data_IF_072432879758
#
_entry.id   IF_072432879758
#
_cell.length_a   1.000
_cell.length_b   1.000
_cell.length_c   1.000
_cell.angle_alpha   90.00
_cell.angle_beta   90.00
_cell.angle_gamma   90.00
#
_symmetry.space_group_name_H-M   'P 1'
#
loop_
_entity.id
_entity.type
_entity.pdbx_description
1 polymer ?
#
# COMPACT_ATOMS: atom_id res chain seq x y z
N UNK A 1 -21.55 3.19 -12.62
CA UNK A 1 -21.05 2.59 -12.20
C UNK A 1 -21.12 1.07 -12.06
N UNK A 2 -20.71 -0.04 -12.21
CA UNK A 2 -21.28 -1.11 -12.08
C UNK A 2 -21.61 -1.98 -11.04
N UNK A 3 -22.31 -3.36 -10.70
CA UNK A 3 -22.51 -3.77 -9.86
C UNK A 3 -21.28 -4.40 -8.85
N UNK A 4 -20.13 -4.32 -9.55
CA UNK A 4 -19.03 -5.02 -9.29
C UNK A 4 -17.80 -3.68 -8.05
N UNK A 5 -18.26 -2.24 -9.12
CA UNK A 5 -17.53 -1.16 -8.37
C UNK A 5 -18.37 -0.91 -7.07
N UNK A 6 -19.55 -0.65 -7.11
CA UNK A 6 -20.53 -0.50 -5.81
C UNK A 6 -20.45 -1.43 -5.07
N UNK A 7 -19.70 -3.07 -4.92
CA UNK A 7 -20.19 -4.02 -3.45
C UNK A 7 -18.25 -4.11 -3.58
N UNK A 8 -17.38 -3.45 -4.06
CA UNK A 8 -16.15 -3.71 -3.85
C UNK A 8 -15.80 -3.98 -2.24
N UNK A 9 -16.12 -2.96 -1.82
CA UNK A 9 -15.76 -3.37 0.05
C UNK A 9 -16.45 -4.63 0.57
N UNK A 10 -17.63 -4.91 -0.07
CA UNK A 10 -17.97 -6.22 0.18
C UNK A 10 -17.57 -7.82 0.19
N UNK A 11 -16.93 -7.64 -1.60
CA UNK A 11 -15.72 -8.81 -2.03
C UNK A 11 -14.64 -8.61 -1.85
N UNK A 12 -14.01 -7.58 -1.02
CA UNK A 12 -12.57 -7.24 -0.68
C UNK A 12 -12.97 -8.41 0.60
N UNK A 13 -14.01 -7.74 1.38
CA UNK A 13 -13.90 -8.69 3.11
C UNK A 13 -14.14 -10.10 2.90
N UNK A 14 -14.93 -10.11 1.83
CA UNK A 14 -14.97 -11.79 1.84
C UNK A 14 -14.03 -12.34 1.36
N UNK A 15 -12.98 -12.21 0.34
CA UNK A 15 -11.92 -12.47 -0.29
C UNK A 15 -10.99 -12.59 1.30
N UNK A 16 -10.59 -11.63 2.10
CA UNK A 16 -10.04 -11.56 3.37
C UNK A 16 -10.70 -12.93 4.13
N UNK A 17 -11.62 -12.91 4.56
CA UNK A 17 -12.19 -14.31 5.01
C UNK A 17 -11.78 -15.45 4.75
N UNK A 18 -12.10 -15.64 3.28
CA UNK A 18 -12.04 -17.10 2.23
C UNK A 18 -10.31 -17.07 3.06
N UNK A 19 -9.71 -16.03 2.22
CA UNK A 19 -8.02 -16.72 2.68
C UNK A 19 -7.79 -16.62 4.27
N UNK A 20 -8.26 -16.18 5.27
CA UNK A 20 -7.99 -16.51 6.26
C UNK A 20 -8.52 -18.05 6.55
N UNK A 21 -9.32 -18.39 6.46
CA UNK A 21 -10.11 -19.50 6.35
C UNK A 21 -9.62 -21.09 5.61
N UNK A 22 -9.22 -20.55 4.63
CA UNK A 22 -8.22 -21.16 3.17
C UNK A 22 -6.54 -21.50 4.56
N UNK A 23 -6.31 -20.39 4.53
CA UNK A 23 -5.03 -20.27 5.37
C UNK A 23 -4.86 -20.92 6.75
N UNK A 24 -5.58 -20.81 7.70
CA UNK A 24 -6.02 -21.64 8.42
C UNK A 24 -6.48 -22.90 8.40
N UNK A 25 -6.50 -23.21 7.46
CA UNK A 25 -7.10 -25.01 7.16
C UNK A 25 -6.13 -25.76 6.38
N UNK A 26 -5.31 -24.91 5.32
CA UNK A 26 -4.17 -25.68 4.83
C UNK A 26 -3.11 -25.61 5.40
N UNK A 27 -3.19 -25.13 6.41
CA UNK A 27 -1.72 -25.45 7.42
C UNK A 27 -0.71 -25.32 6.80
N UNK A 28 0.39 -26.46 6.71
CA UNK A 28 1.56 -26.98 5.91
C UNK A 28 1.57 -27.21 4.95
N UNK A 29 0.42 -26.58 4.15
CA UNK A 29 0.19 -27.00 2.71
C UNK A 29 0.72 -25.47 1.49
N UNK A 30 1.06 -24.41 2.45
CA UNK A 30 1.49 -23.41 2.02
C UNK A 30 2.84 -23.10 2.06
N UNK A 31 3.51 -24.31 3.02
CA UNK A 31 4.89 -24.44 2.89
C UNK A 31 5.09 -24.43 0.74
N UNK A 32 4.04 -25.19 0.41
CA UNK A 32 4.57 -25.51 -1.08
C UNK A 32 4.93 -24.35 -2.14
N UNK A 33 4.06 -23.05 -1.75
CA UNK A 33 4.02 -21.92 -1.70
C UNK A 33 5.65 -20.84 -1.46
N UNK A 34 5.66 -20.91 -0.61
CA UNK A 34 7.03 -20.88 -0.16
C UNK A 34 8.31 -21.67 -0.67
N UNK A 35 8.12 -22.70 -1.16
CA UNK A 35 9.17 -23.58 -1.82
C UNK A 35 9.68 -23.17 -3.13
N UNK A 36 8.47 -22.38 -3.70
CA UNK A 36 8.09 -21.36 -5.16
C UNK A 36 8.87 -19.85 -4.69
N UNK A 37 9.58 -19.64 -3.59
CA UNK A 37 9.83 -18.31 -3.02
C UNK A 37 11.74 -18.34 -3.88
N UNK A 38 11.79 -17.75 -5.27
CA UNK A 38 13.24 -17.47 -5.13
C UNK A 38 13.53 -15.68 -4.43
N UNK A 39 14.36 -15.79 -3.77
CA UNK A 39 14.28 -14.54 -2.77
C UNK A 39 13.44 -13.88 -2.13
N UNK A 40 12.96 -14.58 -1.17
CA UNK A 40 11.90 -14.04 -0.27
C UNK A 40 10.48 -13.67 -1.13
N UNK A 41 10.40 -13.60 -2.57
CA UNK A 41 9.44 -13.00 -3.75
C UNK A 41 8.63 -14.64 -3.89
N UNK A 42 7.19 -14.16 -3.70
CA UNK A 42 6.51 -15.56 -3.76
C UNK A 42 6.02 -15.10 -5.43
N UNK A 43 6.24 -16.48 -6.15
CA UNK A 43 6.45 -15.52 -7.65
C UNK A 43 4.90 -15.76 -8.36
N UNK A 44 3.69 -15.87 -8.32
CA UNK A 44 2.40 -15.77 -8.31
C UNK A 44 2.30 -14.76 -7.71
N UNK A 45 2.56 -14.22 -6.71
CA UNK A 45 2.35 -12.72 -6.35
C UNK A 45 3.17 -11.04 -6.76
N UNK A 46 4.14 -11.81 -7.22
CA UNK A 46 5.34 -10.71 -8.38
C UNK A 46 4.35 -10.54 -9.94
N UNK A 47 4.06 -12.47 -10.23
CA UNK A 47 3.04 -11.66 -11.59
C UNK A 47 1.87 -10.85 -11.23
N UNK A 48 1.22 -11.43 -9.96
CA UNK A 48 -0.68 -10.60 -9.83
C UNK A 48 0.23 -9.11 -10.12
N UNK A 49 1.25 -8.79 -8.77
CA UNK A 49 1.63 -7.20 -8.77
C UNK A 49 1.92 -6.68 -10.00
N UNK A 50 2.77 -7.49 -11.28
CA UNK A 50 3.20 -7.03 -12.12
C UNK A 50 2.29 -6.40 -13.40
N UNK A 51 0.87 -7.20 -13.44
CA UNK A 51 -0.33 -7.32 -14.07
C UNK A 51 -1.05 -6.63 -13.56
N UNK A 52 -0.69 -5.76 -12.45
CA UNK A 52 -1.62 -4.66 -11.84
C UNK A 52 -0.80 -3.43 -12.72
N UNK A 53 0.68 -3.06 -12.32
CA UNK A 53 1.25 -2.59 -12.53
C UNK A 53 1.40 -2.02 -14.00
N UNK A 54 1.67 -2.72 -15.00
CA UNK A 54 1.78 -2.79 -16.38
C UNK A 54 0.42 -1.97 -17.08
N UNK A 55 -0.54 -1.90 -16.37
CA UNK A 55 -1.88 -1.46 -17.21
C UNK A 55 -1.22 0.69 -17.33
N UNK A 56 -0.88 0.67 -15.39
CA UNK A 56 -0.62 2.21 -15.48
C UNK A 56 0.40 2.48 -15.88
N UNK A 57 1.57 1.83 -15.86
CA UNK A 57 2.77 2.26 -16.56
C UNK A 57 2.40 2.65 -18.35
N UNK A 58 1.65 2.05 -19.03
CA UNK A 58 1.45 2.30 -20.60
C UNK A 58 0.64 3.19 -20.73
N UNK A 59 -0.15 4.26 -19.83
CA UNK A 59 -1.12 5.51 -19.62
C UNK A 59 -0.20 6.63 -19.62
N UNK A 60 1.05 6.50 -19.58
CA UNK A 60 1.88 7.59 -19.07
C UNK A 60 2.16 8.19 -20.33
N UNK A 61 2.28 9.32 -20.78
CA UNK A 61 2.48 10.22 -22.12
C UNK A 61 4.18 11.04 -21.02
N UNK A 62 5.08 10.77 -21.36
CA UNK A 62 6.28 11.20 -21.06
C UNK A 62 6.36 12.74 -21.99
N UNK A 63 5.59 13.48 -22.76
CA UNK A 63 5.48 14.44 -23.01
C UNK A 63 5.16 15.81 -22.21
N UNK A 64 4.06 15.53 -21.52
CA UNK A 64 3.06 16.11 -20.40
C UNK A 64 3.50 16.25 -19.53
N UNK A 65 4.92 15.24 -18.91
CA UNK A 65 5.91 15.70 -17.73
C UNK A 65 6.32 16.98 -17.78
N UNK A 66 6.71 17.22 -18.81
CA UNK A 66 6.94 19.16 -18.58
C UNK A 66 6.09 20.29 -17.98
N UNK A 67 5.12 19.90 -17.92
CA UNK A 67 3.90 20.99 -17.56
C UNK A 67 3.57 20.78 -15.92
N UNK A 68 4.35 19.49 -16.01
CA UNK A 68 3.99 19.34 -14.29
C UNK A 68 4.67 20.12 -13.03
N UNK A 69 5.94 20.85 -13.85
CA UNK A 69 6.33 21.54 -13.15
C UNK A 69 5.55 22.89 -12.48
N UNK A 70 4.66 23.26 -13.31
CA UNK A 70 4.21 24.55 -12.79
C UNK A 70 3.14 24.43 -11.55
N UNK A 71 2.68 23.18 -10.90
CA UNK A 71 2.31 23.24 -9.69
C UNK A 71 3.31 22.60 -8.60
N UNK A 72 4.55 23.07 -8.30
CA UNK A 72 5.54 22.54 -7.65
C UNK A 72 4.89 22.64 -5.64
N UNK A 73 3.97 23.96 -5.62
CA UNK A 73 3.50 23.70 -4.11
C UNK A 73 2.61 22.72 -3.62
N UNK A 74 2.07 21.98 -4.50
CA UNK A 74 1.10 20.99 -4.73
C UNK A 74 2.06 19.26 -4.41
N UNK A 75 2.82 19.38 -4.51
CA UNK A 75 4.00 18.75 -4.86
C UNK A 75 4.70 18.31 -3.89
N UNK A 76 5.84 19.72 -2.76
CA UNK A 76 6.27 19.62 -1.87
C UNK A 76 5.55 19.36 -0.75
N UNK A 77 4.04 20.05 -0.58
CA UNK A 77 3.16 19.47 0.04
C UNK A 77 2.75 17.89 0.42
N UNK A 78 2.71 17.49 -0.35
CA UNK A 78 2.66 15.95 -0.40
C UNK A 78 3.72 15.54 -0.05
N UNK A 79 4.92 15.32 -0.47
CA UNK A 79 6.53 15.10 -0.03
C UNK A 79 6.48 15.31 1.38
N UNK A 80 6.38 16.71 1.73
CA UNK A 80 5.97 17.04 3.55
C UNK A 80 5.23 16.30 4.25
N UNK A 81 3.90 16.32 3.98
CA UNK A 81 2.89 14.67 4.28
C UNK A 81 3.37 13.83 4.83
N UNK A 82 3.89 13.22 3.08
CA UNK A 82 4.18 11.87 3.49
C UNK A 82 5.58 11.55 3.68
N UNK A 83 6.72 11.80 4.22
CA UNK A 83 7.67 11.82 4.89
C UNK A 83 7.91 12.82 6.27
N UNK A 84 7.30 13.81 6.32
CA UNK A 84 6.84 14.43 8.00
C UNK A 84 5.68 14.20 8.67
N UNK A 85 4.55 14.17 8.13
CA UNK A 85 3.47 14.37 9.37
C UNK A 85 3.13 12.59 8.86
N UNK A 86 3.16 11.49 7.95
CA UNK A 86 2.46 10.22 8.15
C UNK A 86 3.20 9.56 9.12
N UNK A 87 4.98 9.65 8.91
CA UNK A 87 5.35 8.48 9.56
C UNK A 87 5.13 8.80 10.91
N UNK A 88 5.27 9.99 11.39
CA UNK A 88 5.52 9.99 12.82
C UNK A 88 4.05 10.24 13.53
N UNK A 89 3.09 10.43 12.72
CA UNK A 89 1.68 10.21 12.95
C UNK A 89 1.76 8.62 13.37
N UNK A 90 1.93 8.45 12.44
CA UNK A 90 1.96 6.63 12.43
C UNK A 90 2.58 5.92 13.96
N UNK A 91 3.85 6.74 13.67
CA UNK A 91 4.64 5.94 15.21
C UNK A 91 3.73 6.20 16.48
N UNK A 92 2.96 7.45 16.42
CA UNK A 92 2.83 7.93 17.66
C UNK A 92 1.75 7.10 17.80
N UNK A 93 0.44 7.02 17.01
CA UNK A 93 -0.21 6.03 17.18
C UNK A 93 -0.42 4.76 17.23
N UNK A 94 0.71 4.56 16.89
CA UNK A 94 1.29 2.69 16.69
C UNK A 94 2.08 2.46 18.61
N UNK A 95 2.75 3.85 19.15
CA UNK A 95 3.13 3.62 19.99
C UNK A 95 1.80 3.93 21.12
N UNK A 96 0.98 4.77 21.13
CA UNK A 96 -0.20 4.62 21.86
C UNK A 96 -1.02 3.54 22.34
N UNK A 97 -1.24 3.13 20.63
CA UNK A 97 -2.11 1.55 20.74
C UNK A 97 -1.69 0.17 21.49
N UNK A 98 -0.34 0.12 21.03
CA UNK A 98 0.53 -1.04 21.45
C UNK A 98 1.40 -0.91 22.85
N UNK A 99 1.43 0.09 22.66
CA UNK A 99 2.71 0.42 24.22
C UNK A 99 1.59 0.63 25.62
N UNK A 100 0.39 1.37 25.17
CA UNK A 100 -0.24 1.96 26.46
C UNK A 100 -1.79 1.22 26.34
N UNK A 101 -2.26 1.08 25.58
CA UNK A 101 -3.47 0.77 25.14
C UNK A 101 -3.74 -0.76 25.57
N UNK A 102 -3.18 -1.77 24.85
CA UNK A 102 -3.25 -2.82 24.42
C UNK A 102 -1.95 -3.81 25.56
N UNK A 103 -1.65 -2.95 26.49
CA UNK A 103 -0.26 -3.56 27.40
C UNK A 103 -0.16 -4.59 28.15
N UNK A 104 -1.88 -4.68 28.38
CA UNK A 104 -2.55 -5.69 29.19
C UNK A 104 -2.48 -7.28 28.52
N UNK A 105 -2.85 -6.98 27.26
CA UNK A 105 -2.79 -8.10 25.92
C UNK A 105 -1.52 -8.55 25.01
N UNK A 106 -0.90 -7.43 25.42
CA UNK A 106 0.16 -8.12 24.52
C UNK A 106 1.59 -8.38 25.25
N UNK A 107 2.33 -9.21 24.92
CA UNK A 107 3.59 -9.47 25.59
C UNK A 107 4.57 -8.04 24.60
N UNK A 108 5.76 -7.77 25.58
CA UNK A 108 6.22 -6.32 25.32
C UNK A 108 7.50 -6.46 23.92
N UNK A 109 7.43 -7.93 23.66
CA UNK A 109 8.11 -8.34 22.52
C UNK A 109 7.52 -8.10 20.75
N UNK A 110 6.24 -8.54 21.66
CA UNK A 110 5.07 -8.53 20.19
C UNK A 110 4.80 -7.08 19.77
N UNK A 111 4.53 -6.29 21.32
CA UNK A 111 4.47 -5.11 20.91
C UNK A 111 5.27 -4.36 19.76
N UNK A 112 6.38 -4.53 20.37
CA UNK A 112 7.80 -3.81 20.03
C UNK A 112 7.98 -3.83 18.35
N UNK A 113 7.61 -5.67 17.94
CA UNK A 113 7.85 -5.77 16.55
C UNK A 113 6.20 -5.82 15.67
N UNK A 114 5.05 -5.41 16.12
CA UNK A 114 3.82 -4.69 15.80
C UNK A 114 4.10 -3.18 15.49
N UNK A 115 4.78 -2.41 16.73
CA UNK A 115 5.10 -1.14 16.35
C UNK A 115 5.82 -0.88 15.34
N UNK A 116 7.29 -1.64 15.40
CA UNK A 116 7.83 -1.59 14.15
C UNK A 116 7.45 -1.76 13.14
N UNK A 117 6.47 -2.80 12.53
CA UNK A 117 5.96 -3.26 11.28
C UNK A 117 5.05 -1.64 11.15
N UNK A 118 3.85 -1.64 12.35
CA UNK A 118 3.61 -0.01 11.97
C UNK A 118 4.24 0.82 11.08
N UNK A 119 5.88 1.06 11.51
CA UNK A 119 6.19 2.40 11.52
C UNK A 119 7.00 1.89 9.73
N UNK A 120 6.82 1.21 9.63
CA UNK A 120 7.50 0.80 8.58
C UNK A 120 6.34 0.59 7.55
N UNK A 121 4.92 0.19 7.67
CA UNK A 121 3.55 0.32 6.88
C UNK A 121 3.28 2.07 6.55
N UNK A 122 3.61 2.54 7.53
CA UNK A 122 3.35 4.22 7.35
C UNK A 122 4.55 5.05 6.65
N UNK A 123 6.01 4.24 6.33
CA UNK A 123 6.63 5.11 5.69
C UNK A 123 6.65 4.55 4.43
N UNK A 124 5.83 3.32 3.70
CA UNK A 124 5.81 2.87 2.83
C UNK A 124 4.91 3.50 2.06
N UNK A 125 4.86 4.28 0.38
CA UNK A 125 4.52 4.81 -0.24
C UNK A 125 3.17 4.02 -1.14
N UNK A 126 1.93 4.57 -1.38
CA UNK A 126 0.82 3.11 -1.70
C UNK A 126 0.62 3.74 -3.44
N UNK A 127 1.64 3.52 -4.11
CA UNK A 127 1.56 3.99 -5.65
C UNK A 127 0.46 3.40 -6.44
N UNK A 128 -0.15 2.66 -6.33
CA UNK A 128 -1.09 2.27 -7.29
C UNK A 128 -2.65 2.19 -6.57
N UNK A 129 -2.87 2.98 -5.63
CA UNK A 129 -4.10 3.21 -4.80
C UNK A 129 -4.09 4.49 -5.57
N UNK A 130 -3.17 5.40 -5.03
CA UNK A 130 -3.15 6.93 -5.69
C UNK A 130 -3.66 7.08 -7.09
N UNK A 131 -2.61 6.41 -7.88
CA UNK A 131 -3.31 6.35 -9.13
C UNK A 131 -4.57 6.19 -9.50
N UNK A 132 -5.61 4.97 -8.50
CA UNK A 132 -6.76 4.55 -9.03
C UNK A 132 -8.08 5.47 -8.14
N UNK A 133 -7.33 6.44 -6.90
CA UNK A 133 -8.40 7.68 -6.72
C UNK A 133 -8.16 8.57 -7.53
N UNK A 134 -6.37 8.99 -8.31
CA UNK A 134 -6.74 10.21 -9.13
C UNK A 134 -7.44 9.99 -10.75
N UNK A 135 -7.67 8.51 -11.31
CA UNK A 135 -8.30 8.20 -12.18
C UNK A 135 -10.42 8.12 -11.79
N UNK A 136 -10.12 7.99 -10.68
CA UNK A 136 -11.85 8.16 -10.21
C UNK A 136 -11.98 9.59 -10.03
N UNK A 137 -11.54 10.20 -9.08
CA UNK A 137 -11.24 11.82 -9.26
C UNK A 137 -11.17 12.88 -10.40
N UNK A 138 -10.53 12.18 -11.86
CA UNK A 138 -10.76 12.85 -13.35
C UNK A 138 -9.54 13.23 -12.66
N UNK A 139 -8.60 13.40 -12.15
CA UNK A 139 -6.84 13.78 -11.96
C UNK A 139 -6.31 13.60 -13.27
N UNK A 140 -5.13 14.74 -13.06
CA UNK A 140 -3.94 14.21 -14.04
C UNK A 140 -3.15 13.17 -13.89
N UNK A 141 -3.03 12.19 -14.39
CA UNK A 141 -2.26 11.09 -14.57
C UNK A 141 -0.98 11.13 -14.47
N UNK A 142 -0.42 12.27 -14.95
CA UNK A 142 0.73 12.80 -15.49
C UNK A 142 1.30 13.57 -14.62
N UNK A 143 0.60 14.28 -13.50
CA UNK A 143 0.84 14.73 -12.42
C UNK A 143 0.89 13.95 -11.23
N UNK A 144 0.01 13.12 -11.40
CA UNK A 144 -0.07 11.98 -10.83
C UNK A 144 1.28 11.20 -10.23
N UNK A 145 1.52 10.88 -11.22
CA UNK A 145 2.73 10.05 -11.64
C UNK A 145 4.27 10.49 -11.14
N UNK A 146 4.49 12.05 -11.61
CA UNK A 146 5.35 12.56 -10.90
C UNK A 146 5.31 12.92 -9.11
N UNK A 147 3.80 13.02 -9.23
CA UNK A 147 3.75 12.78 -7.56
C UNK A 147 4.16 11.49 -6.87
N UNK A 148 3.69 10.54 -7.18
CA UNK A 148 4.56 9.42 -6.85
C UNK A 148 6.13 9.14 -7.37
N UNK A 149 6.04 9.22 -8.04
CA UNK A 149 7.80 8.86 -8.56
C UNK A 149 8.53 9.75 -7.41
N UNK A 150 8.29 10.79 -7.31
CA UNK A 150 8.83 11.62 -6.18
C UNK A 150 8.85 11.65 -4.66
N UNK A 151 7.65 10.97 -4.49
CA UNK A 151 7.68 10.38 -3.32
C UNK A 151 7.91 8.65 -3.04
N UNK A 152 8.67 8.09 -3.95
CA UNK A 152 9.61 6.71 -4.42
C UNK A 152 10.65 6.80 -4.42
N UNK A 153 11.53 8.19 -4.93
CA UNK A 153 12.70 7.97 -4.83
C UNK A 153 13.10 8.28 -3.53
#
# INVERSE_FOLDING_TARGET
MGKFEKYLSVWVFACIIIGIAIGKLAGDSIQFLSTWEFATVNVPVAILVWLMIYPMMVQIDFSSIKDVSKNWKGLGLTVFINWVVKPFTMAFFAWIFFEKVFQAWLDPEQAQQYLAGAILLGAAPCTAMVFVWSYLTKGDANYTLVQVSVNDL
#
